data_IF_957969696561
#
_entry.id   IF_957969696561
#
_cell.length_a   1.000
_cell.length_b   1.000
_cell.length_c   1.000
_cell.angle_alpha   90.00
_cell.angle_beta   90.00
_cell.angle_gamma   90.00
#
_symmetry.space_group_name_H-M   'P 1'
#
loop_
_entity.id
_entity.type
_entity.pdbx_description
1 polymer ?
#
# COMPACT_ATOMS: atom_id res chain seq x y z
N UNK A 1 -2.07 20.11 12.32
CA UNK A 1 -2.43 19.04 13.35
C UNK A 1 -3.76 19.43 13.92
N UNK A 2 -3.10 19.46 15.20
CA UNK A 2 -3.68 19.99 16.53
C UNK A 2 -5.03 20.45 16.36
N UNK A 3 -5.53 21.68 15.55
CA UNK A 3 -6.71 21.91 15.20
C UNK A 3 -7.71 21.36 14.41
N UNK A 4 -6.97 20.42 13.56
CA UNK A 4 -7.74 19.23 12.70
C UNK A 4 -8.35 18.48 14.06
N UNK A 5 -7.51 18.00 14.68
CA UNK A 5 -7.49 16.78 16.19
C UNK A 5 -8.52 17.40 17.18
N UNK A 6 -8.73 18.86 17.16
CA UNK A 6 -9.75 19.40 17.88
C UNK A 6 -10.96 19.50 17.10
N UNK A 7 -11.04 19.71 16.27
CA UNK A 7 -12.49 19.79 15.14
C UNK A 7 -12.78 18.16 15.49
N UNK A 8 -12.27 17.36 14.88
CA UNK A 8 -12.61 16.14 15.38
C UNK A 8 -13.38 15.32 16.36
N UNK A 9 -12.69 15.55 17.10
CA UNK A 9 -13.44 15.75 19.01
C UNK A 9 -14.69 16.47 19.09
N UNK A 10 -14.73 17.31 18.35
CA UNK A 10 -15.99 18.47 19.04
C UNK A 10 -17.25 17.45 17.47
N UNK A 11 -17.02 16.43 16.87
CA UNK A 11 -18.28 16.00 16.04
C UNK A 11 -17.53 16.02 14.34
N UNK A 12 -16.88 16.90 14.22
CA UNK A 12 -16.74 17.33 12.37
C UNK A 12 -16.24 15.87 12.22
N UNK A 13 -16.47 15.41 10.77
CA UNK A 13 -15.29 14.30 10.00
C UNK A 13 -14.08 15.02 9.32
N UNK A 14 -13.36 14.71 10.04
CA UNK A 14 -11.86 15.63 9.36
C UNK A 14 -11.35 14.49 8.44
N UNK A 15 -10.73 15.07 7.27
CA UNK A 15 -9.67 14.02 7.01
C UNK A 15 -8.36 15.01 6.33
N UNK A 16 -7.34 14.34 6.54
CA UNK A 16 -5.93 15.20 6.24
C UNK A 16 -5.24 14.03 5.97
N UNK A 17 -3.60 14.68 5.01
CA UNK A 17 -2.91 13.67 4.33
C UNK A 17 -1.63 13.85 5.63
N UNK A 18 -0.86 13.08 5.64
CA UNK A 18 0.35 12.77 6.46
C UNK A 18 1.59 12.13 5.51
N UNK A 19 2.90 12.52 5.63
CA UNK A 19 3.57 12.35 4.56
C UNK A 19 4.40 11.44 5.60
N UNK A 20 4.23 10.04 5.53
CA UNK A 20 4.98 8.82 5.86
C UNK A 20 4.76 7.89 5.31
N UNK A 21 5.97 6.99 5.39
CA UNK A 21 6.16 5.14 4.61
C UNK A 21 5.33 4.47 5.21
N UNK A 22 5.19 4.24 6.20
CA UNK A 22 4.87 3.32 7.41
C UNK A 22 3.24 4.07 8.19
N UNK A 23 2.08 3.37 7.72
CA UNK A 23 1.20 3.68 8.72
C UNK A 23 1.31 3.57 9.93
N UNK A 24 2.40 3.31 11.02
CA UNK A 24 2.67 3.24 11.96
C UNK A 24 3.66 4.59 12.74
N UNK A 25 4.39 5.31 11.73
CA UNK A 25 4.79 6.62 11.91
C UNK A 25 3.56 7.60 11.67
N UNK A 26 3.04 7.33 11.54
CA UNK A 26 1.36 8.39 11.47
C UNK A 26 1.48 8.69 12.82
N UNK A 27 1.59 8.02 13.49
CA UNK A 27 0.99 8.40 15.50
C UNK A 27 2.12 9.16 15.58
N UNK A 28 3.57 8.95 15.03
CA UNK A 28 4.89 9.42 15.80
C UNK A 28 4.90 10.78 15.11
N UNK A 29 4.56 11.11 14.12
CA UNK A 29 4.82 12.45 13.51
C UNK A 29 3.38 12.97 13.84
N UNK A 30 2.35 12.50 14.47
CA UNK A 30 1.58 13.57 15.07
C UNK A 30 1.72 13.84 16.51
N UNK A 31 2.66 13.33 16.80
CA UNK A 31 3.52 14.11 18.25
C UNK A 31 4.91 14.68 18.53
N UNK A 32 4.90 14.33 17.03
CA UNK A 32 6.37 15.41 16.73
C UNK A 32 5.61 17.00 16.55
N UNK A 33 4.64 16.44 15.53
CA UNK A 33 3.65 17.61 15.85
C UNK A 33 2.97 18.41 16.83
N UNK A 34 3.56 17.81 18.34
CA UNK A 34 2.93 18.76 19.34
C UNK A 34 1.50 17.95 19.21
N UNK A 35 1.25 17.07 18.88
CA UNK A 35 -0.50 16.73 19.19
C UNK A 35 0.06 15.67 20.46
N UNK A 36 -1.23 16.15 21.78
CA UNK A 36 -0.65 14.82 22.63
C UNK A 36 -1.55 13.43 22.23
N UNK A 37 -0.91 12.57 23.28
CA UNK A 37 -0.88 11.34 22.74
C UNK A 37 -2.89 10.78 23.13
N UNK A 38 -3.01 11.25 24.14
CA UNK A 38 -4.67 11.29 24.19
C UNK A 38 -5.48 11.71 23.21
N UNK A 39 -5.24 12.67 22.78
CA UNK A 39 -6.07 13.43 21.83
C UNK A 39 -5.90 12.61 20.54
N UNK A 40 -4.39 12.56 20.09
CA UNK A 40 -4.76 11.35 19.31
C UNK A 40 -5.01 9.90 19.09
N UNK A 41 -5.47 9.08 20.40
CA UNK A 41 -5.74 8.07 20.70
C UNK A 41 -7.53 8.40 20.43
N UNK A 42 -7.93 9.51 21.06
CA UNK A 42 -9.25 9.68 20.88
C UNK A 42 -10.27 9.98 19.51
N UNK A 43 -9.44 10.35 18.79
CA UNK A 43 -9.42 11.25 17.64
C UNK A 43 -8.91 9.95 16.42
N UNK A 44 -8.45 9.34 16.37
CA UNK A 44 -7.75 8.88 15.46
C UNK A 44 -8.57 7.51 14.79
N UNK A 45 -9.65 7.39 13.90
CA UNK A 45 -10.53 6.68 13.64
C UNK A 45 -9.86 6.01 12.29
N UNK A 46 -9.04 6.13 11.33
CA UNK A 46 -8.51 5.46 10.71
C UNK A 46 -7.30 5.75 9.84
N UNK A 47 -6.55 4.84 9.13
CA UNK A 47 -5.22 5.53 8.71
C UNK A 47 -5.36 4.52 7.11
N UNK A 48 -5.15 5.25 6.42
CA UNK A 48 -5.29 5.15 4.73
C UNK A 48 -4.09 4.88 4.39
N UNK A 49 -3.46 3.64 4.24
CA UNK A 49 -1.55 4.10 3.16
C UNK A 49 -2.11 3.33 1.84
N UNK A 50 -1.53 4.55 0.64
CA UNK A 50 -1.75 4.57 -0.43
C UNK A 50 -0.16 4.56 -1.46
N UNK A 51 -0.48 4.59 -2.19
CA UNK A 51 0.79 4.31 -3.19
C UNK A 51 0.05 4.33 -5.07
N UNK A 52 0.89 5.48 -5.77
CA UNK A 52 -0.03 5.18 -7.05
C UNK A 52 1.29 4.03 -8.01
N UNK A 53 0.98 2.99 -8.46
CA UNK A 53 1.79 2.35 -9.48
C UNK A 53 1.43 2.61 -11.01
N UNK A 54 2.04 2.78 -11.42
CA UNK A 54 2.33 2.88 -12.99
C UNK A 54 1.44 1.23 -13.88
N UNK A 55 0.76 1.63 -14.76
CA UNK A 55 -0.21 0.29 -15.16
C UNK A 55 1.22 0.43 -16.90
N UNK A 56 0.67 -0.84 -17.24
CA UNK A 56 1.65 -1.37 -18.20
C UNK A 56 0.70 -0.50 -19.58
N UNK A 57 1.29 -0.51 -20.56
CA UNK A 57 -0.10 0.07 -21.74
C UNK A 57 -0.38 -1.32 -22.68
N UNK A 58 -1.61 -0.83 -22.72
CA UNK A 58 -2.21 -2.04 -23.44
C UNK A 58 -1.66 -3.11 -24.77
N UNK A 59 -1.69 -1.51 -25.22
CA UNK A 59 -1.45 -1.21 -26.32
C UNK A 59 0.05 -2.00 -27.29
N UNK A 60 0.91 -2.05 -26.03
CA UNK A 60 1.97 -2.68 -26.42
C UNK A 60 2.46 -3.34 -25.46
N UNK A 61 2.48 -3.91 -24.50
CA UNK A 61 3.06 -4.63 -23.31
C UNK A 61 3.03 -6.32 -24.26
N UNK A 62 3.82 -7.27 -24.07
CA UNK A 62 4.36 -7.87 -24.20
C UNK A 62 4.06 -9.41 -23.52
N UNK A 63 3.91 -10.98 -23.64
CA UNK A 63 4.13 -12.11 -23.09
C UNK A 63 5.00 -12.18 -23.20
N UNK A 64 5.62 -12.68 -21.75
CA UNK A 64 7.01 -13.11 -21.59
C UNK A 64 6.89 -14.72 -21.07
N UNK A 65 6.02 -14.95 -20.54
CA UNK A 65 5.70 -16.34 -19.68
C UNK A 65 4.60 -16.48 -18.74
N UNK A 66 4.07 -18.12 -18.74
CA UNK A 66 3.49 -17.93 -17.52
C UNK A 66 3.22 -18.88 -16.67
N UNK A 67 2.68 -18.32 -15.43
CA UNK A 67 3.09 -19.05 -14.13
C UNK A 67 1.90 -19.63 -13.33
N UNK A 68 2.29 -20.60 -12.80
CA UNK A 68 0.83 -21.16 -12.41
C UNK A 68 0.69 -20.50 -10.58
N UNK A 69 -0.22 -19.41 -10.22
CA UNK A 69 0.14 -18.99 -8.87
C UNK A 69 -1.45 -18.86 -8.66
N UNK A 70 -1.40 -19.93 -7.37
CA UNK A 70 -2.42 -20.16 -6.79
C UNK A 70 -4.11 -21.37 -7.44
N UNK A 71 -2.94 -22.10 -7.70
CA UNK A 71 -3.64 -22.83 -8.82
C UNK A 71 -4.58 -22.17 -10.01
N UNK A 72 -3.73 -21.52 -10.75
CA UNK A 72 -4.20 -20.69 -11.97
C UNK A 72 -3.07 -20.40 -12.59
N UNK A 73 -2.97 -20.52 -14.07
CA UNK A 73 -1.99 -19.95 -14.99
C UNK A 73 -2.32 -19.03 -15.27
N UNK A 74 -1.30 -18.09 -14.96
CA UNK A 74 -1.44 -16.50 -15.29
C UNK A 74 -0.09 -16.04 -16.36
N UNK A 75 -0.97 -15.16 -17.16
CA UNK A 75 0.43 -14.30 -17.94
C UNK A 75 1.22 -13.17 -17.34
N UNK A 76 2.27 -13.64 -17.53
CA UNK A 76 3.24 -12.56 -17.44
C UNK A 76 2.91 -11.94 -18.51
N UNK A 77 3.36 -10.17 -18.08
CA UNK A 77 3.36 -9.06 -19.31
C UNK A 77 4.80 -7.93 -19.09
N UNK A 78 5.52 -7.84 -20.23
CA UNK A 78 6.33 -6.92 -19.69
C UNK A 78 6.27 -5.60 -20.97
N UNK A 79 6.69 -4.80 -20.68
CA UNK A 79 6.65 -3.70 -21.52
C UNK A 79 7.72 -3.55 -22.18
N UNK A 80 6.95 -2.89 -23.42
CA UNK A 80 7.68 -2.33 -24.43
C UNK A 80 7.57 -1.02 -25.09
N UNK A 81 6.82 -0.48 -25.62
CA UNK A 81 6.96 1.15 -26.30
C UNK A 81 6.14 0.99 -27.10
N UNK A 82 5.49 2.37 -27.66
CA UNK A 82 4.69 2.65 -28.48
C UNK A 82 4.16 4.15 -28.62
N UNK A 83 3.58 4.87 -29.42
CA UNK A 83 3.76 6.16 -29.83
C UNK A 83 2.35 6.41 -28.83
N UNK A 84 1.34 5.39 -28.43
CA UNK A 84 0.53 5.52 -27.35
C UNK A 84 0.59 5.53 -26.14
N UNK A 85 2.04 5.24 -25.89
CA UNK A 85 2.72 5.40 -24.17
C UNK A 85 3.90 6.43 -24.31
N UNK A 86 3.96 7.21 -25.63
CA UNK A 86 5.56 7.73 -25.70
C UNK A 86 6.53 7.15 -25.29
N UNK A 87 6.27 5.85 -26.12
CA UNK A 87 7.62 4.79 -25.66
C UNK A 87 8.01 4.17 -24.58
N UNK A 88 6.94 4.95 -23.86
CA UNK A 88 7.40 4.29 -21.83
C UNK A 88 7.30 3.17 -21.39
N UNK A 89 6.44 2.59 -22.42
CA UNK A 89 5.97 1.12 -22.37
C UNK A 89 4.69 1.12 -20.76
N UNK A 90 4.51 2.24 -20.47
CA UNK A 90 3.09 2.50 -19.38
C UNK A 90 2.11 3.62 -19.89
N UNK A 91 0.69 3.28 -19.59
CA UNK A 91 -0.41 3.95 -20.02
C UNK A 91 -1.35 3.95 -18.55
N UNK A 92 -1.37 4.95 -17.93
CA UNK A 92 -1.60 5.23 -16.63
C UNK A 92 -1.47 4.73 -15.34
N UNK A 93 -1.92 4.92 -14.09
CA UNK A 93 -2.04 4.77 -13.47
C UNK A 93 -2.75 3.75 -12.59
N UNK A 94 -2.43 2.96 -11.24
CA UNK A 94 -3.72 2.19 -10.36
C UNK A 94 -3.39 2.75 -8.93
N UNK A 95 -4.34 2.51 -8.19
CA UNK A 95 -3.79 3.10 -6.79
C UNK A 95 -4.45 1.81 -6.10
N UNK A 96 -3.26 1.11 -5.44
CA UNK A 96 -2.77 0.31 -4.40
C UNK A 96 -2.79 0.67 -2.80
N UNK A 97 -4.12 0.20 -1.73
CA UNK A 97 -4.03 0.86 -0.78
C UNK A 97 -4.01 -0.38 0.14
N UNK A 98 -3.68 0.31 1.60
CA UNK A 98 -4.14 -0.30 2.95
C UNK A 98 -4.93 0.69 3.58
N UNK A 99 -6.35 -0.26 4.13
CA UNK A 99 -6.93 0.45 4.85
C UNK A 99 -7.07 0.30 6.58
N UNK A 100 -6.71 0.81 7.31
CA UNK A 100 -6.33 0.53 8.89
C UNK A 100 -7.39 0.81 9.77
N UNK A 101 -8.84 0.38 10.22
CA UNK A 101 -9.27 1.23 11.07
C UNK A 101 -9.23 1.00 12.66
N UNK A 102 -8.81 1.96 13.11
CA UNK A 102 -8.23 2.11 14.98
C UNK A 102 -9.84 2.27 15.71
N UNK A 103 -9.90 0.88 15.91
CA UNK A 103 -10.85 0.20 16.78
C UNK A 103 -10.22 0.41 18.15
N UNK A 104 -10.77 0.09 19.50
CA UNK A 104 -10.69 0.43 20.40
C UNK A 104 -9.74 -0.99 20.94
N UNK A 105 -9.99 -2.00 20.44
CA UNK A 105 -8.31 -2.55 20.20
C UNK A 105 -7.14 -2.26 19.86
N UNK A 106 -7.46 -1.52 18.72
CA UNK A 106 -6.15 -0.99 18.13
C UNK A 106 -5.35 0.24 19.05
N UNK A 107 -6.79 0.85 19.36
CA UNK A 107 -5.84 2.33 20.28
C UNK A 107 -5.42 1.17 21.69
N UNK A 108 -5.79 0.36 22.16
CA UNK A 108 -4.82 -0.08 23.48
C UNK A 108 -3.76 -0.53 22.82
N UNK A 109 -3.48 -1.38 21.52
CA UNK A 109 -2.65 -1.75 21.13
C UNK A 109 -1.37 -0.63 20.58
N UNK A 110 -1.96 0.11 20.43
CA UNK A 110 -1.25 1.61 19.50
C UNK A 110 -0.18 2.35 21.07
N UNK A 111 -0.73 2.11 22.33
CA UNK A 111 0.03 2.25 23.50
C UNK A 111 1.36 1.93 23.79
N UNK A 112 1.54 0.50 23.08
CA UNK A 112 2.73 -0.36 23.04
C UNK A 112 2.97 -0.16 21.67
N UNK A 113 3.06 0.32 20.60
CA UNK A 113 3.32 0.63 19.10
C UNK A 113 5.00 0.27 19.24
N UNK A 114 5.62 1.06 19.78
CA UNK A 114 7.12 0.08 20.22
C UNK A 114 7.47 -1.32 19.72
N UNK A 115 6.42 -2.08 19.90
CA UNK A 115 6.67 -3.43 20.72
C UNK A 115 6.22 -4.55 19.38
N UNK A 116 5.18 -3.97 18.96
CA UNK A 116 4.34 -5.08 17.61
C UNK A 116 4.63 -4.53 16.35
N UNK A 117 5.27 -5.25 15.24
CA UNK A 117 5.51 -4.75 14.15
C UNK A 117 4.11 -5.13 13.21
N UNK A 118 3.15 -5.72 13.87
CA UNK A 118 2.24 -6.62 13.35
C UNK A 118 1.02 -5.67 13.43
N UNK A 119 1.15 -4.50 14.01
CA UNK A 119 -0.04 -4.65 14.45
C UNK A 119 -0.99 -3.34 13.29
N UNK A 120 0.01 -2.38 12.03
CA UNK A 120 -0.43 -2.06 10.57
C UNK A 120 0.31 -2.63 9.21
N UNK A 121 0.21 -3.64 9.55
CA UNK A 121 0.24 -3.80 8.07
C UNK A 121 -0.18 -3.47 5.96
N UNK A 122 1.04 -3.42 6.07
CA UNK A 122 0.56 -3.13 4.39
C UNK A 122 -0.16 -4.54 3.49
N UNK A 123 -0.31 -5.62 3.99
CA UNK A 123 -0.60 -6.91 3.69
C UNK A 123 -1.90 -7.05 2.64
N UNK A 124 -3.06 -5.81 2.80
CA UNK A 124 -4.27 -5.55 1.48
C UNK A 124 -4.01 -4.86 0.77
N UNK A 125 -2.34 -3.83 0.48
CA UNK A 125 -1.97 -3.16 -0.33
C UNK A 125 -1.05 -4.44 -1.33
N UNK A 126 -0.50 -5.47 -0.88
CA UNK A 126 0.16 -6.39 -1.25
C UNK A 126 -1.12 -7.20 -2.57
N UNK A 127 -2.31 -7.73 -1.70
CA UNK A 127 -3.11 -8.04 -2.39
C UNK A 127 -3.79 -7.14 -3.81
N UNK A 128 -4.05 -6.41 -3.00
CA UNK A 128 -4.32 -5.46 -4.54
C UNK A 128 -3.16 -5.00 -5.54
N UNK A 129 -2.08 -5.24 -5.14
CA UNK A 129 -0.87 -5.28 -6.22
C UNK A 129 -0.81 -6.33 -6.91
N UNK A 130 -1.07 -7.81 -5.92
CA UNK A 130 -1.18 -8.87 -6.12
C UNK A 130 -2.35 -8.94 -8.01
N UNK A 131 -3.19 -8.61 -7.16
CA UNK A 131 -4.33 -8.95 -8.36
C UNK A 131 -4.25 -7.61 -9.63
N UNK A 132 -3.29 -7.40 -9.47
CA UNK A 132 -3.17 -5.81 -11.09
C UNK A 132 -2.02 -7.14 -11.56
N UNK A 133 -0.95 -7.46 -10.97
CA UNK A 133 0.18 -8.78 -11.89
C UNK A 133 -0.73 -9.74 -12.34
N UNK A 134 -1.98 -10.64 -11.60
CA UNK A 134 -2.32 -11.25 -12.03
C UNK A 134 -3.36 -10.89 -13.37
N UNK A 135 -3.96 -9.53 -12.93
CA UNK A 135 -4.77 -9.37 -14.38
C UNK A 135 -3.67 -8.66 -15.77
N UNK A 136 -2.51 -8.60 -15.47
CA UNK A 136 -1.59 -8.35 -16.33
C UNK A 136 -1.41 -6.61 -16.63
N UNK A 137 -1.78 -6.34 -15.41
CA UNK A 137 -1.83 -4.36 -15.53
C UNK A 137 -0.28 -3.94 -15.41
N UNK A 138 0.46 -4.74 -14.57
CA UNK A 138 1.79 -4.86 -14.10
C UNK A 138 3.01 -5.82 -14.50
N UNK A 139 3.92 -5.37 -14.65
CA UNK A 139 5.06 -6.54 -14.88
C UNK A 139 5.28 -7.30 -13.69
N UNK A 140 6.22 -8.43 -13.69
CA UNK A 140 6.43 -9.08 -12.48
C UNK A 140 7.53 -7.88 -11.44
N UNK A 141 8.60 -7.12 -12.81
CA UNK A 141 9.62 -6.69 -11.83
C UNK A 141 8.96 -5.50 -11.41
N UNK A 142 7.80 -4.77 -11.87
CA UNK A 142 7.44 -3.82 -11.07
C UNK A 142 7.01 -4.26 -9.88
N UNK A 143 6.12 -5.14 -10.02
CA UNK A 143 6.06 -6.36 -8.83
C UNK A 143 6.67 -6.14 -7.59
N UNK A 144 7.89 -7.11 -7.84
CA UNK A 144 9.04 -7.17 -6.98
C UNK A 144 9.57 -5.93 -6.49
N UNK A 145 9.96 -4.58 -7.37
CA UNK A 145 10.66 -3.65 -7.02
C UNK A 145 9.44 -3.14 -5.49
N UNK A 146 7.97 -2.92 -5.89
CA UNK A 146 7.24 -2.21 -5.11
C UNK A 146 7.68 -3.70 -3.39
N UNK A 147 7.77 -4.90 -3.53
CA UNK A 147 7.56 -5.51 -2.17
C UNK A 147 8.43 -5.40 -1.56
N UNK A 148 9.89 -4.99 -2.31
CA UNK A 148 11.31 -4.28 -1.91
C UNK A 148 11.22 -3.05 -1.59
N UNK A 149 10.68 -2.23 -1.85
CA UNK A 149 10.67 -0.69 -1.37
C UNK A 149 10.05 -0.65 -0.02
N UNK A 150 8.75 -1.29 -0.37
CA UNK A 150 7.81 -1.26 1.08
C UNK A 150 8.20 -2.01 2.29
N UNK A 151 9.94 -3.11 2.09
CA UNK A 151 10.01 -3.67 2.92
C UNK A 151 9.35 -4.86 3.62
N UNK A 152 8.52 -5.31 2.51
CA UNK A 152 7.80 -6.56 2.66
C UNK A 152 8.34 -7.89 2.51
N UNK A 153 7.83 -8.76 3.14
CA UNK A 153 8.62 -10.36 2.80
C UNK A 153 8.01 -10.62 1.76
N UNK A 154 8.94 -11.05 0.33
CA UNK A 154 8.39 -11.98 -0.82
C UNK A 154 7.68 -13.53 -0.71
N UNK A 155 6.41 -13.55 -0.57
CA UNK A 155 6.10 -15.45 -0.60
C UNK A 155 5.57 -15.70 -1.92
N UNK A 156 6.78 -15.28 -2.85
CA UNK A 156 6.94 -16.20 -4.13
C UNK A 156 8.19 -16.98 -4.45
N UNK A 157 8.91 -16.79 -3.61
CA UNK A 157 10.04 -18.06 -3.96
C UNK A 157 10.15 -19.01 -3.63
N UNK A 158 8.76 -19.82 -2.73
CA UNK A 158 9.00 -21.20 -2.28
C UNK A 158 8.07 -21.97 -3.63
N UNK A 159 8.16 -21.86 -4.78
CA UNK A 159 7.83 -22.83 -5.61
C UNK A 159 8.27 -23.05 -6.86
N UNK A 160 9.94 -22.44 -6.58
CA UNK A 160 10.68 -23.14 -8.10
C UNK A 160 11.77 -23.65 -7.58
N UNK A 161 11.42 -24.80 -6.62
CA UNK A 161 12.46 -26.43 -6.95
C UNK A 161 11.27 -27.11 -6.93
N UNK A 162 11.18 -27.66 -7.94
CA UNK A 162 11.49 -29.28 -8.56
C UNK A 162 10.99 -29.27 -10.19
#
# INVERSE_FOLDING_TARGET
AEMAVRASLTGHKVYSTIHTRDPREVYFRLEDMKVEKYLIRDSLVGIVSQRLIRLLCDNCKTIIDEKNIDGKVIKLYEKCGCNECNFTGYKGRSLVAAIHVIDNEMKEKIKNINNDNSLLSNLEMIKNLKALLINGNISLLDYENFIEVEGLSFEFKKESKL
#
